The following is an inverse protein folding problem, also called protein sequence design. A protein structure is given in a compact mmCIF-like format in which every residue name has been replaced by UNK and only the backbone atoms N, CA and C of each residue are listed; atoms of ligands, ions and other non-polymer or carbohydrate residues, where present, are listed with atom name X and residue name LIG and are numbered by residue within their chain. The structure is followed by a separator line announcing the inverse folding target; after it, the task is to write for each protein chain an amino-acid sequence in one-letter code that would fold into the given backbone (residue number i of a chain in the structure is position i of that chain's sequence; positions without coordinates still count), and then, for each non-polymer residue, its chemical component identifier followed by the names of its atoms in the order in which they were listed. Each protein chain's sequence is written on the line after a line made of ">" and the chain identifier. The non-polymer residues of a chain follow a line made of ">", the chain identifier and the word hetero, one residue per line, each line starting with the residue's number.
data_IF_387018637620
#
_entry.id   IF_387018637620
#
_cell.length_a   1.000
_cell.length_b   1.000
_cell.length_c   1.000
_cell.angle_alpha   90.00
_cell.angle_beta   90.00
_cell.angle_gamma   90.00
#
_symmetry.space_group_name_H-M   'P 1'
#
loop_
_entity.id
_entity.type
_entity.pdbx_description
1 polymer ?
#
# COMPACT_ATOMS: atom_id res chain seq x y z
N UNK A 1 -0.04 -14.38 6.52
CA UNK A 1 0.31 -13.27 7.29
C UNK A 1 0.13 -11.69 6.38
N UNK A 2 -0.62 -11.08 7.02
CA UNK A 2 -1.04 -9.39 7.18
C UNK A 2 -0.75 -8.52 7.55
N UNK A 3 -0.66 -7.67 6.99
CA UNK A 3 -0.04 -6.66 7.67
C UNK A 3 -0.18 -5.04 7.07
N UNK A 4 -0.48 -4.22 8.40
CA UNK A 4 -0.62 -2.63 7.51
C UNK A 4 -0.38 -1.81 8.45
N UNK A 5 0.40 -0.48 7.75
CA UNK A 5 0.82 0.47 8.34
C UNK A 5 1.11 2.06 7.74
N UNK A 6 1.05 3.03 8.05
CA UNK A 6 1.52 4.41 7.78
C UNK A 6 3.02 4.86 7.64
N UNK A 7 2.97 5.37 6.43
CA UNK A 7 4.78 6.20 6.24
C UNK A 7 4.67 7.61 5.86
N UNK A 8 5.42 8.41 7.04
CA UNK A 8 5.85 9.69 5.88
C UNK A 8 6.59 9.55 5.00
N UNK A 9 6.85 10.53 4.58
CA UNK A 9 7.53 10.03 2.91
C UNK A 9 8.09 12.17 2.30
N UNK A 10 9.48 11.99 3.30
CA UNK A 10 9.98 12.85 2.93
C UNK A 10 10.76 12.99 1.85
N UNK A 11 10.53 14.70 1.54
CA UNK A 11 10.94 14.93 -0.04
C UNK A 11 10.47 13.89 -1.29
N UNK A 12 9.13 13.30 -0.84
CA UNK A 12 8.50 12.71 -2.28
C UNK A 12 7.82 13.87 -3.06
N UNK A 13 8.13 14.20 -4.08
CA UNK A 13 7.61 14.47 -5.47
C UNK A 13 6.46 14.76 -5.70
N UNK A 14 5.54 13.43 -5.34
CA UNK A 14 3.92 13.09 -5.88
C UNK A 14 3.58 12.37 -4.88
N UNK A 15 2.18 12.03 -5.20
CA UNK A 15 1.29 10.80 -4.24
C UNK A 15 1.53 9.98 -5.16
N UNK A 16 1.62 10.21 -6.29
CA UNK A 16 1.35 8.77 -7.38
C UNK A 16 2.92 8.00 -7.48
N UNK A 17 4.11 9.22 -6.79
CA UNK A 17 5.38 7.98 -6.98
C UNK A 17 5.57 7.44 -5.94
N UNK A 18 4.64 8.41 -4.58
CA UNK A 18 4.66 7.07 -3.24
C UNK A 18 3.80 6.18 -3.52
N UNK A 19 2.67 5.97 -4.14
CA UNK A 19 2.06 5.20 -3.84
C UNK A 19 2.71 3.58 -4.78
N UNK A 20 3.02 4.11 -6.24
CA UNK A 20 4.08 3.03 -6.59
C UNK A 20 5.05 2.69 -5.75
N UNK A 21 5.79 3.30 -5.47
CA UNK A 21 7.23 3.47 -4.61
C UNK A 21 7.11 2.09 -3.69
N UNK A 22 6.21 2.69 -2.92
CA UNK A 22 5.95 1.99 -1.51
C UNK A 22 4.92 0.90 -1.47
N UNK A 23 4.41 1.00 -2.28
CA UNK A 23 3.40 -0.68 -2.45
C UNK A 23 4.59 -1.62 -2.83
N UNK A 24 5.56 -1.62 -4.13
CA UNK A 24 6.70 -1.95 -4.43
C UNK A 24 7.78 -2.68 -3.44
N UNK A 25 8.14 -1.37 -2.61
CA UNK A 25 8.89 -1.52 -1.07
C UNK A 25 8.06 -2.35 -0.25
N UNK A 26 7.12 -2.71 -0.19
CA UNK A 26 6.14 -3.78 0.74
C UNK A 26 5.96 -4.65 0.52
N UNK A 27 5.66 -5.34 -1.20
CA UNK A 27 5.70 -6.54 -1.69
C UNK A 27 7.03 -7.04 -1.50
N UNK A 28 8.39 -6.22 -1.64
CA UNK A 28 9.80 -6.80 -2.20
C UNK A 28 10.00 -7.51 -0.86
N UNK A 29 9.93 -6.81 0.10
CA UNK A 29 10.45 -6.74 1.84
C UNK A 29 9.63 -7.45 2.55
N UNK A 30 8.61 -7.95 2.01
CA UNK A 30 7.75 -9.50 2.90
C UNK A 30 7.84 -10.67 1.65
N UNK A 31 7.76 -10.42 0.61
CA UNK A 31 7.72 -11.79 -0.67
C UNK A 31 8.67 -12.12 -1.50
N UNK A 32 9.82 -11.11 -1.46
CA UNK A 32 10.66 -11.48 -2.86
C UNK A 32 11.89 -11.25 -2.24
N UNK A 33 12.60 -11.55 -1.04
CA UNK A 33 14.06 -11.78 -0.95
C UNK A 33 14.51 -12.27 -1.85
N UNK A 34 16.07 -11.79 -2.93
CA UNK A 34 16.35 -10.89 -2.64
C UNK A 34 16.19 -9.65 -3.90
N UNK A 35 15.56 -9.90 -4.77
CA UNK A 35 14.97 -9.76 -6.36
C UNK A 35 14.25 -8.72 -5.94
N UNK A 36 14.15 -7.38 -6.92
CA UNK A 36 13.10 -6.60 -6.77
C UNK A 36 12.60 -6.96 -8.37
N UNK A 37 13.27 -7.67 -9.45
CA UNK A 37 12.71 -8.02 -10.83
C UNK A 37 11.22 -9.07 -10.68
N UNK A 38 11.27 -9.71 -9.66
CA UNK A 38 9.81 -10.17 -9.26
C UNK A 38 8.35 -9.00 -8.82
N UNK A 39 8.43 -8.02 -8.60
CA UNK A 39 7.78 -6.88 -7.97
C UNK A 39 7.03 -6.58 -9.36
N UNK A 40 5.77 -6.49 -9.76
CA UNK A 40 5.04 -5.96 -10.85
C UNK A 40 4.27 -4.35 -10.27
N UNK A 41 3.69 -3.71 -10.63
CA UNK A 41 3.01 -2.43 -9.81
C UNK A 41 2.16 -1.99 -11.03
N UNK A 42 0.47 -2.55 -10.60
CA UNK A 42 -0.19 -2.07 -11.46
C UNK A 42 -0.57 -0.66 -12.05
N UNK A 43 -1.39 -0.22 -12.67
CA UNK A 43 -1.87 1.48 -12.40
C UNK A 43 -2.18 1.94 -11.06
N UNK A 44 -1.99 3.62 -11.01
CA UNK A 44 -1.88 4.33 -10.45
C UNK A 44 -2.85 5.04 -10.35
N UNK A 45 -4.06 5.14 -9.75
CA UNK A 45 -5.36 5.40 -10.06
C UNK A 45 -5.69 6.81 -8.55
N UNK A 46 -6.22 7.52 -8.75
CA UNK A 46 -6.85 8.35 -8.02
C UNK A 46 -8.06 8.19 -7.11
N UNK A 47 -7.86 8.34 -5.81
CA UNK A 47 -9.05 7.66 -4.86
C UNK A 47 -9.30 8.73 -4.07
N UNK A 48 -10.73 8.98 -3.58
CA UNK A 48 -10.99 9.65 -2.78
C UNK A 48 -11.69 9.09 -1.46
N UNK A 49 -11.47 8.94 -0.37
CA UNK A 49 -12.14 8.27 1.48
C UNK A 49 -13.79 8.84 1.42
N UNK A 50 -14.51 8.10 2.09
CA UNK A 50 -15.33 8.58 2.65
C UNK A 50 -15.23 9.96 3.44
N UNK A 51 -14.28 10.49 3.82
CA UNK A 51 -14.12 11.38 4.41
C UNK A 51 -13.52 12.56 3.63
N UNK A 52 -13.60 12.65 2.58
CA UNK A 52 -13.04 13.17 1.74
C UNK A 52 -11.58 13.48 1.20
N UNK A 53 -10.24 12.48 1.82
CA UNK A 53 -9.07 12.73 2.00
C UNK A 53 -9.02 12.48 0.27
N UNK A 54 -8.14 13.49 -0.65
CA UNK A 54 -7.50 12.79 -1.91
C UNK A 54 -6.51 12.48 -2.12
N UNK A 55 -6.32 11.15 -2.57
CA UNK A 55 -4.29 11.15 -3.12
C UNK A 55 -4.71 10.02 -3.95
N UNK A 56 -3.68 9.24 -4.15
CA UNK A 56 -2.88 8.24 -5.43
C UNK A 56 -3.06 6.88 -4.72
N UNK A 57 -4.15 5.83 -5.59
CA UNK A 57 -3.64 4.32 -5.08
C UNK A 57 -3.17 3.87 -6.15
N UNK A 58 -1.90 2.52 -5.36
CA UNK A 58 -1.30 1.39 -6.51
C UNK A 58 -1.34 0.01 -5.47
N UNK A 59 -1.76 -0.94 -6.15
CA UNK A 59 -1.05 -2.41 -5.70
C UNK A 59 -0.25 -3.04 -6.92
N UNK A 60 1.07 -3.34 -6.05
CA UNK A 60 1.96 -3.94 -6.24
C UNK A 60 1.39 -5.64 -6.10
N UNK A 61 2.23 -7.10 -7.10
CA UNK A 61 2.13 -8.16 -6.54
C UNK A 61 3.46 -8.62 -6.72
N UNK A 62 4.35 -9.73 -6.46
CA UNK A 62 5.03 -10.67 -6.31
C UNK A 62 4.38 -11.86 -7.51
N UNK A 63 5.70 -11.79 -8.68
CA UNK A 63 5.05 -12.47 -9.57
C UNK A 63 6.87 -14.11 -9.48
N UNK A 64 6.39 -15.05 -10.01
CA UNK A 64 7.46 -16.05 -10.19
C UNK A 64 7.54 -16.66 -8.76
N UNK A 65 6.89 -16.75 -7.51
CA UNK A 65 7.14 -17.62 -6.48
C UNK A 65 6.95 -19.46 -7.22
N UNK A 66 8.06 -20.18 -6.67
CA UNK A 66 8.46 -21.61 -6.26
C UNK A 66 7.48 -22.02 -5.49
N UNK A 67 6.21 -22.55 -5.90
CA UNK A 67 5.76 -23.25 -4.53
C UNK A 67 6.20 -24.41 -4.01
N UNK A 68 7.36 -24.92 -4.11
CA UNK A 68 8.50 -26.00 -3.51
C UNK A 68 9.63 -24.72 -2.27
N UNK A 69 9.41 -23.93 -2.52
CA UNK A 69 10.76 -23.11 -1.68
C UNK A 69 10.22 -22.80 -0.39
N UNK A 70 11.40 -22.07 0.37
CA UNK A 70 11.11 -21.82 1.98
C UNK A 70 9.40 -20.33 2.14
N UNK A 71 9.45 -19.79 1.17
CA UNK A 71 8.37 -18.72 1.14
C UNK A 71 7.62 -19.10 0.00
N UNK A 72 6.52 -20.15 0.02
CA UNK A 72 5.93 -20.53 -1.29
C UNK A 72 4.67 -20.02 -1.60
N UNK A 73 4.80 -18.53 -1.05
CA UNK A 73 3.37 -17.73 -1.25
C UNK A 73 3.55 -16.40 -2.05
N UNK A 74 2.90 -16.19 -3.16
CA UNK A 74 2.88 -14.77 -3.50
C UNK A 74 2.37 -13.97 -2.41
N UNK A 75 3.01 -12.51 -2.63
CA UNK A 75 2.13 -10.91 -1.92
C UNK A 75 1.59 -10.38 -2.92
N UNK A 76 0.32 -9.57 -2.08
CA UNK A 76 -0.01 -8.47 -2.70
C UNK A 76 0.63 -7.21 -1.53
N UNK A 77 0.62 -5.41 -2.42
CA UNK A 77 0.64 -5.07 -1.35
C UNK A 77 -0.35 -3.33 -2.13
N UNK A 78 -1.20 -3.36 -1.24
CA UNK A 78 -1.57 -1.88 -2.14
C UNK A 78 -1.74 -0.44 -1.04
N UNK A 79 -0.87 0.06 -1.77
CA UNK A 79 -0.56 1.45 -1.00
C UNK A 79 -1.54 3.00 -1.37
N UNK A 80 -1.88 3.67 -0.11
CA UNK A 80 -2.87 4.73 -0.25
C UNK A 80 -1.88 5.92 -0.36
N UNK A 81 -1.29 6.89 -1.37
CA UNK A 81 -0.64 8.24 -0.81
C UNK A 81 -1.45 9.28 -0.46
N UNK A 82 -1.31 10.20 0.18
CA UNK A 82 -1.95 11.88 0.15
C UNK A 82 -1.25 12.73 0.90
N UNK A 83 -1.61 14.27 0.69
CA UNK A 83 -1.39 14.76 1.52
C UNK A 83 -2.17 15.41 2.91
N UNK A 84 -0.92 15.25 4.03
CA UNK A 84 -2.23 15.50 5.18
C UNK A 84 -2.00 17.24 5.34
N UNK A 85 -2.44 17.43 6.44
CA UNK A 85 -2.70 18.83 6.98
C UNK A 85 -1.44 19.86 6.70
N UNK A 86 -0.75 19.06 7.11
CA UNK A 86 0.74 19.70 7.27
C UNK A 86 1.77 19.64 5.44
N UNK A 87 1.21 19.18 4.81
CA UNK A 87 1.16 19.28 3.72
C UNK A 87 2.41 18.19 3.20
N UNK A 88 3.07 17.21 4.14
CA UNK A 88 3.76 16.36 3.60
C UNK A 88 2.71 15.19 2.78
N UNK A 89 3.19 14.44 2.07
CA UNK A 89 2.91 13.18 1.80
C UNK A 89 3.46 12.01 2.83
N UNK A 90 2.11 11.37 2.78
CA UNK A 90 1.93 10.18 3.55
C UNK A 90 1.25 9.62 3.03
N UNK A 91 1.46 7.78 3.54
CA UNK A 91 0.93 7.09 3.09
C UNK A 91 -0.13 6.06 3.92
N UNK A 92 -0.83 5.41 3.57
CA UNK A 92 -1.00 3.94 4.42
C UNK A 92 -0.87 2.63 3.79
N UNK A 93 -0.58 1.56 3.79
CA UNK A 93 -0.54 0.38 3.09
C UNK A 93 -0.90 -0.45 3.76
N UNK A 94 -1.21 -1.71 3.23
CA UNK A 94 -1.86 -2.90 3.56
C UNK A 94 -1.06 -4.19 2.19
N UNK A 95 -0.28 -5.52 3.00
CA UNK A 95 0.28 -6.23 2.53
C UNK A 95 -0.36 -7.89 2.79
N UNK A 96 -0.11 -8.32 1.99
CA UNK A 96 -0.90 -10.25 2.43
C UNK A 96 -0.59 -10.92 1.50
N UNK A 97 -0.88 -11.68 1.77
CA UNK A 97 -0.44 -12.92 0.80
C UNK A 97 -1.42 -13.15 -0.67
N UNK A 98 -1.50 -12.97 -1.57
CA UNK A 98 -1.85 -13.48 -2.68
C UNK A 98 -1.99 -14.68 -3.68
N UNK A 99 -3.07 -15.01 -4.21
CA UNK A 99 -3.59 -16.79 -4.53
C UNK A 99 -3.73 -17.43 -4.11
N UNK A 100 -4.33 -17.39 -2.45
CA UNK A 100 -4.37 -18.38 -1.77
C UNK A 100 -5.99 -18.38 -0.60
N UNK A 101 -6.12 -19.79 -0.38
CA UNK A 101 -7.62 -19.10 -0.03
C UNK A 101 -8.28 -18.48 1.29
N UNK A 102 -7.07 -18.08 2.08
CA UNK A 102 -6.41 -17.19 2.98
C UNK A 102 -6.59 -15.60 2.75
N UNK A 103 -6.45 -15.24 1.52
CA UNK A 103 -6.09 -14.13 0.88
C UNK A 103 -7.31 -12.57 1.60
N UNK A 104 -6.61 -11.79 1.91
CA UNK A 104 -7.63 -10.79 2.15
C UNK A 104 -7.99 -10.00 0.98
N UNK A 105 -9.64 -10.19 0.10
CA UNK A 105 -9.71 -9.18 -1.05
C UNK A 105 -9.31 -7.92 -1.25
N UNK A 106 -9.45 -7.74 -2.74
CA UNK A 106 -8.82 -6.03 -2.90
C UNK A 106 -10.10 -5.07 -2.11
N UNK A 107 -11.18 -5.62 -2.74
CA UNK A 107 -12.37 -4.85 -1.98
C UNK A 107 -12.61 -4.93 -0.68
N UNK A 108 -11.93 -5.43 0.19
CA UNK A 108 -11.96 -5.58 1.60
C UNK A 108 -10.88 -4.39 1.83
N UNK A 109 -9.78 -4.47 1.38
CA UNK A 109 -8.70 -3.31 1.62
C UNK A 109 -9.33 -2.15 1.28
N UNK A 110 -9.61 -1.66 -0.04
CA UNK A 110 -10.66 -0.54 -0.66
C UNK A 110 -11.35 -0.08 0.55
N UNK A 111 -12.33 -1.10 0.82
CA UNK A 111 -13.08 -0.38 1.89
C UNK A 111 -12.42 -0.32 3.61
N UNK A 112 -11.15 -0.56 3.50
CA UNK A 112 -10.50 -0.29 4.42
C UNK A 112 -10.44 1.13 4.27
N UNK A 113 -9.65 1.84 3.11
CA UNK A 113 -8.89 2.22 2.50
C UNK A 113 -10.15 4.00 2.65
N UNK A 114 -11.45 3.56 2.10
CA UNK A 114 -12.64 4.15 2.14
C UNK A 114 -13.05 4.91 3.39
N UNK A 115 -12.80 4.22 4.67
CA UNK A 115 -12.72 4.60 6.09
C UNK A 115 -11.67 5.52 6.58
N UNK A 116 -10.63 5.44 6.02
CA UNK A 116 -9.70 5.98 6.08
C UNK A 116 -9.97 8.02 6.49
N UNK A 117 -9.40 8.47 7.62
CA UNK A 117 -9.84 10.00 8.45
C UNK A 117 -8.53 10.80 9.25
N UNK A 118 -8.55 11.96 8.16
CA UNK A 118 -7.58 12.79 9.54
C UNK A 118 -7.65 12.64 10.97
N UNK A 119 -6.79 12.32 11.52
CA UNK A 119 -7.13 12.86 13.08
C UNK A 119 -7.42 14.21 13.21
N UNK A 120 -8.16 14.57 14.08
CA UNK A 120 -7.94 15.72 14.41
C UNK A 120 -6.72 15.96 15.58
N UNK A 121 -6.13 16.84 15.61
CA UNK A 121 -4.95 17.50 16.48
C UNK A 121 -5.87 18.12 17.86
N UNK A 122 -5.19 17.54 18.84
CA UNK A 122 -6.08 18.43 20.12
C UNK A 122 -6.12 20.12 19.75
N UNK A 123 -7.13 20.28 19.60
CA UNK A 123 -7.96 22.10 19.57
C UNK A 123 -6.95 22.40 20.18
N UNK A 124 -6.20 23.70 19.63
CA UNK A 124 -5.90 25.11 20.29
C UNK A 124 -6.90 25.58 21.11
N UNK A 125 -7.15 25.41 22.19
CA UNK A 125 -8.09 26.01 23.02
C UNK A 125 -7.03 27.47 23.96
#
# INVERSE_FOLDING_TARGET
>A
MATAGTRRHDGARSTEAVARAHSAARVHGLYTPPGLERVSTGAVDSFTTASGITGSVATSRSTGIDPGGDCPSAGKATTFAFKNSAGHVVSWSFAGADGVGAEVPDTTVERTLGTLRRHAGPSDS
#
